data_IF_558709629426
#
_entry.id   IF_558709629426
#
_cell.length_a   1.000
_cell.length_b   1.000
_cell.length_c   1.000
_cell.angle_alpha   90.00
_cell.angle_beta   90.00
_cell.angle_gamma   90.00
#
_symmetry.space_group_name_H-M   'P 1'
#
loop_
_entity.id
_entity.type
_entity.pdbx_description
1 polymer ?
#
# COMPACT_ATOMS: atom_id res chain seq x y z
N UNK A 1 -42.52 13.82 0.43
CA UNK A 1 -41.73 14.49 -0.56
C UNK A 1 -40.60 15.27 -0.14
N UNK A 2 -39.15 14.69 -0.51
CA UNK A 2 -38.09 15.33 -0.94
C UNK A 2 -37.73 16.73 -1.85
N UNK A 3 -37.02 18.07 -1.37
CA UNK A 3 -37.20 19.18 -2.88
C UNK A 3 -36.56 18.05 -4.35
N UNK A 4 -35.87 17.22 -4.34
CA UNK A 4 -35.55 16.56 -5.12
C UNK A 4 -36.11 15.86 -5.83
N UNK A 5 -36.96 15.06 -5.26
CA UNK A 5 -38.14 14.80 -5.48
C UNK A 5 -38.99 15.64 -6.46
N UNK A 6 -39.34 16.95 -5.87
CA UNK A 6 -40.78 17.99 -6.65
C UNK A 6 -39.09 18.51 -7.96
N UNK A 7 -38.10 18.77 -7.83
CA UNK A 7 -37.57 19.14 -9.16
C UNK A 7 -37.24 18.09 -9.91
N UNK A 8 -37.41 16.73 -9.88
CA UNK A 8 -37.35 15.76 -11.15
C UNK A 8 -38.64 16.01 -11.62
N UNK A 9 -39.70 15.95 -10.40
CA UNK A 9 -40.96 16.44 -11.32
C UNK A 9 -41.18 17.63 -12.09
N UNK A 10 -40.68 18.48 -11.70
CA UNK A 10 -40.64 19.95 -12.51
C UNK A 10 -39.75 19.62 -13.98
N UNK A 11 -38.09 19.02 -13.76
CA UNK A 11 -37.77 18.38 -15.17
C UNK A 11 -38.41 17.93 -16.08
N UNK A 12 -39.56 17.06 -15.65
CA UNK A 12 -40.37 16.18 -16.55
C UNK A 12 -41.00 16.57 -17.04
N UNK A 13 -42.26 17.79 -16.48
CA UNK A 13 -43.16 18.54 -16.76
C UNK A 13 -42.39 19.27 -17.75
N UNK A 14 -41.03 20.20 -17.54
CA UNK A 14 -40.47 20.74 -18.92
C UNK A 14 -40.00 20.69 -20.09
N UNK A 15 -39.64 19.22 -19.93
CA UNK A 15 -39.77 18.28 -20.95
C UNK A 15 -40.99 17.87 -21.64
N UNK A 16 -41.79 17.70 -21.17
CA UNK A 16 -43.19 17.53 -22.05
C UNK A 16 -43.58 18.69 -22.66
N UNK A 17 -43.31 19.58 -21.90
CA UNK A 17 -44.01 21.65 -22.00
C UNK A 17 -43.14 21.84 -23.57
N UNK A 18 -41.79 21.09 -23.42
CA UNK A 18 -41.13 21.97 -24.81
C UNK A 18 -41.38 21.14 -25.76
N UNK A 19 -41.56 19.76 -25.62
CA UNK A 19 -42.34 18.47 -26.70
C UNK A 19 -43.65 19.28 -27.15
N UNK A 20 -44.79 19.79 -26.54
CA UNK A 20 -45.79 20.11 -26.90
C UNK A 20 -45.73 21.41 -27.43
N UNK A 21 -45.19 22.34 -26.91
CA UNK A 21 -44.68 23.80 -27.82
C UNK A 21 -44.19 23.48 -29.30
N UNK A 22 -43.10 22.44 -29.25
CA UNK A 22 -42.01 21.77 -30.68
C UNK A 22 -43.65 21.37 -31.23
N UNK A 23 -44.37 20.57 -31.06
CA UNK A 23 -45.67 20.40 -31.56
C UNK A 23 -46.48 20.95 -31.98
N UNK A 24 -47.11 22.01 -31.42
CA UNK A 24 -47.63 22.87 -31.99
C UNK A 24 -47.35 23.98 -32.72
N UNK A 25 -46.03 24.22 -32.96
CA UNK A 25 -45.63 24.84 -33.67
C UNK A 25 -45.40 24.36 -34.94
N UNK A 26 -44.79 23.01 -34.94
CA UNK A 26 -44.85 21.85 -36.29
C UNK A 26 -46.78 21.86 -36.70
N UNK A 27 -47.99 21.93 -36.29
CA UNK A 27 -48.73 22.51 -36.25
C UNK A 27 -49.21 23.21 -37.41
N UNK A 28 -48.41 24.58 -36.13
CA UNK A 28 -49.07 25.93 -37.14
C UNK A 28 -48.72 26.21 -38.12
N UNK A 29 -47.14 25.94 -38.56
CA UNK A 29 -45.94 25.68 -39.63
C UNK A 29 -47.21 25.22 -40.62
N UNK A 30 -47.67 24.23 -40.57
CA UNK A 30 -48.95 23.30 -41.47
C UNK A 30 -49.58 24.05 -41.95
N UNK A 31 -50.36 24.24 -40.90
CA UNK A 31 -51.50 25.53 -41.02
C UNK A 31 -51.45 26.80 -42.24
N UNK A 32 -50.18 27.60 -41.72
CA UNK A 32 -49.78 28.89 -42.16
C UNK A 32 -49.24 28.22 -43.46
N UNK A 33 -48.84 27.20 -44.42
CA UNK A 33 -48.71 26.74 -45.59
C UNK A 33 -50.13 26.42 -46.21
N UNK A 34 -51.09 25.59 -45.32
CA UNK A 34 -52.80 25.74 -45.69
C UNK A 34 -53.29 27.07 -46.14
N UNK A 35 -53.32 27.93 -45.74
CA UNK A 35 -53.65 29.17 -45.42
C UNK A 35 -52.80 29.85 -46.61
N UNK A 36 -51.76 29.94 -46.93
CA UNK A 36 -51.26 30.54 -48.39
C UNK A 36 -51.48 29.94 -49.39
N UNK A 37 -52.25 28.27 -49.34
CA UNK A 37 -52.45 27.50 -51.04
C UNK A 37 -53.94 27.85 -50.91
N UNK A 38 -54.13 28.96 -50.30
CA UNK A 38 -55.97 28.94 -50.51
C UNK A 38 -56.68 30.16 -51.27
N UNK A 39 -57.04 30.02 -52.23
CA UNK A 39 -57.67 31.27 -53.43
C UNK A 39 -58.84 31.72 -52.86
N UNK A 40 -58.69 33.36 -52.96
CA UNK A 40 -59.58 34.29 -52.16
C UNK A 40 -60.82 34.55 -52.99
N UNK A 41 -61.86 34.34 -52.57
CA UNK A 41 -63.39 35.06 -52.97
C UNK A 41 -63.12 36.55 -51.87
N UNK A 42 -63.85 37.73 -52.61
CA UNK A 42 -63.40 38.82 -52.17
C UNK A 42 -63.56 39.05 -50.34
N UNK A 43 -64.99 38.44 -50.23
CA UNK A 43 -65.76 38.46 -49.02
C UNK A 43 -65.11 37.81 -47.87
N UNK A 44 -64.32 37.06 -48.19
CA UNK A 44 -63.31 36.00 -47.21
C UNK A 44 -62.04 36.97 -46.86
N UNK A 45 -61.70 37.51 -47.29
CA UNK A 45 -59.92 38.12 -47.89
C UNK A 45 -59.58 38.67 -46.50
N UNK A 46 -60.97 39.67 -45.67
CA UNK A 46 -60.06 39.74 -44.47
C UNK A 46 -60.26 39.46 -42.90
N UNK A 47 -61.35 38.12 -42.76
CA UNK A 47 -61.54 37.07 -42.18
C UNK A 47 -60.06 36.18 -42.32
N UNK A 48 -59.37 35.71 -43.80
CA UNK A 48 -58.79 35.32 -44.32
C UNK A 48 -56.88 36.03 -43.84
N UNK A 49 -57.11 37.26 -43.15
CA UNK A 49 -55.57 38.17 -43.26
C UNK A 49 -55.86 38.08 -41.77
N UNK A 50 -56.98 38.25 -41.38
CA UNK A 50 -56.84 38.31 -39.56
C UNK A 50 -56.57 36.53 -39.19
N UNK A 51 -56.73 35.82 -39.52
CA UNK A 51 -56.41 34.64 -39.39
C UNK A 51 -54.84 34.21 -39.51
N UNK A 52 -54.40 34.47 -40.48
CA UNK A 52 -53.25 35.04 -40.88
C UNK A 52 -52.30 34.99 -39.81
N UNK A 53 -52.91 36.49 -39.68
CA UNK A 53 -51.68 37.42 -38.69
C UNK A 53 -52.06 36.80 -37.18
N UNK A 54 -53.01 36.12 -36.34
CA UNK A 54 -53.35 35.60 -35.42
C UNK A 54 -52.08 34.19 -35.33
N UNK A 55 -51.97 33.59 -36.32
CA UNK A 55 -51.19 32.43 -36.65
C UNK A 55 -49.68 32.79 -36.40
N UNK A 56 -49.28 33.79 -37.31
CA UNK A 56 -48.19 34.49 -37.24
C UNK A 56 -47.84 35.10 -35.97
N UNK A 57 -48.67 35.62 -34.85
CA UNK A 57 -48.32 36.06 -33.66
C UNK A 57 -48.20 34.49 -32.91
N UNK A 58 -48.89 33.65 -33.07
CA UNK A 58 -49.02 32.63 -31.91
C UNK A 58 -47.56 31.85 -32.56
N UNK A 59 -47.51 32.03 -34.12
CA UNK A 59 -45.77 31.28 -34.04
C UNK A 59 -44.48 31.78 -33.62
N UNK A 60 -44.73 33.34 -33.99
CA UNK A 60 -43.53 34.23 -32.92
C UNK A 60 -43.30 33.71 -31.72
N UNK A 61 -44.69 33.37 -30.81
CA UNK A 61 -44.71 33.05 -29.64
C UNK A 61 -44.32 31.79 -29.19
N UNK A 62 -44.33 31.06 -29.96
CA UNK A 62 -43.91 29.40 -30.06
C UNK A 62 -42.19 29.38 -30.04
N UNK A 63 -42.16 30.31 -30.58
CA UNK A 63 -40.69 30.27 -31.19
C UNK A 63 -39.73 31.21 -30.65
N UNK A 64 -40.32 31.95 -29.65
CA UNK A 64 -39.49 32.61 -28.44
C UNK A 64 -39.79 31.89 -27.57
N UNK A 65 -40.52 31.00 -27.29
CA UNK A 65 -40.59 30.79 -25.65
C UNK A 65 -39.75 28.50 -25.89
N UNK A 66 -39.73 28.64 -27.32
CA UNK A 66 -38.48 27.59 -27.00
C UNK A 66 -36.95 27.94 -27.03
N UNK A 67 -37.04 28.82 -27.59
CA UNK A 67 -35.40 29.66 -27.62
C UNK A 67 -34.95 30.20 -26.37
N UNK A 68 -36.29 30.85 -25.28
CA UNK A 68 -35.69 31.30 -23.94
C UNK A 68 -35.29 29.80 -23.28
N UNK A 69 -36.32 28.58 -23.54
CA UNK A 69 -35.71 27.27 -22.89
C UNK A 69 -34.52 26.94 -23.38
N UNK A 70 -34.28 26.71 -24.69
CA UNK A 70 -32.81 26.83 -25.34
C UNK A 70 -31.82 27.36 -24.70
N UNK A 71 -32.03 28.75 -24.58
CA UNK A 71 -31.47 30.16 -24.19
C UNK A 71 -30.67 29.72 -22.18
N UNK A 72 -32.12 29.28 -21.46
CA UNK A 72 -31.38 28.54 -20.27
C UNK A 72 -30.82 27.66 -20.05
N UNK A 73 -31.43 26.49 -20.88
CA UNK A 73 -30.41 25.13 -20.64
C UNK A 73 -28.98 25.05 -21.18
N UNK A 74 -28.55 25.90 -22.02
CA UNK A 74 -27.80 26.57 -22.70
C UNK A 74 -27.08 27.17 -21.42
N UNK A 75 -27.59 28.17 -20.75
CA UNK A 75 -26.66 29.03 -19.61
C UNK A 75 -26.61 28.23 -18.55
N UNK A 76 -27.44 26.81 -17.89
CA UNK A 76 -27.15 25.79 -17.07
C UNK A 76 -25.92 24.84 -17.25
N UNK A 77 -25.70 24.82 -18.76
CA UNK A 77 -24.75 24.19 -18.91
C UNK A 77 -23.14 24.75 -18.63
N UNK A 78 -23.22 25.99 -19.26
CA UNK A 78 -22.25 27.13 -18.97
C UNK A 78 -22.21 27.17 -17.45
N UNK A 79 -23.09 27.37 -16.41
CA UNK A 79 -22.81 27.41 -15.30
C UNK A 79 -22.26 25.85 -14.41
N UNK A 80 -22.56 25.11 -15.14
CA UNK A 80 -22.17 23.65 -14.63
C UNK A 80 -20.29 23.35 -15.00
N UNK A 81 -20.20 23.80 -16.85
CA UNK A 81 -18.64 23.65 -17.11
C UNK A 81 -17.88 25.14 -16.01
N UNK A 82 -18.20 25.60 -15.64
CA UNK A 82 -17.90 26.73 -14.60
C UNK A 82 -17.41 26.58 -13.77
N UNK A 83 -18.39 25.63 -12.78
CA UNK A 83 -18.21 24.87 -11.87
C UNK A 83 -16.98 23.94 -11.70
N UNK A 84 -17.19 23.05 -12.27
CA UNK A 84 -16.09 21.92 -12.74
C UNK A 84 -15.01 22.54 -12.72
N UNK A 85 -14.87 23.66 -13.74
CA UNK A 85 -13.57 24.43 -13.54
C UNK A 85 -12.67 24.63 -12.68
N UNK A 86 -13.59 25.65 -11.40
CA UNK A 86 -13.22 25.77 -10.07
C UNK A 86 -13.26 24.90 -9.04
N UNK A 87 -13.70 23.40 -9.74
CA UNK A 87 -13.68 22.19 -8.42
C UNK A 87 -11.98 21.87 -9.18
N UNK A 88 -12.17 21.67 -10.63
CA UNK A 88 -10.62 21.24 -11.07
C UNK A 88 -9.01 22.12 -10.50
N UNK A 89 -9.70 23.85 -10.54
CA UNK A 89 -8.25 24.81 -10.14
C UNK A 89 -8.30 24.28 -8.52
N UNK A 90 -9.59 24.10 -7.72
CA UNK A 90 -9.04 23.72 -6.31
C UNK A 90 -8.48 22.40 -5.92
N UNK A 91 -8.84 21.02 -6.83
CA UNK A 91 -8.38 19.91 -6.97
C UNK A 91 -6.28 20.10 -7.19
N UNK A 92 -6.31 20.90 -8.16
CA UNK A 92 -4.98 21.44 -8.46
C UNK A 92 -4.41 22.12 -6.96
N UNK A 93 -4.24 22.89 -6.92
CA UNK A 93 -3.74 23.59 -5.87
C UNK A 93 -3.86 22.74 -4.46
N UNK A 94 -4.67 21.91 -4.45
CA UNK A 94 -4.87 21.19 -3.32
C UNK A 94 -3.35 19.84 -3.59
N UNK A 95 -3.04 19.44 -5.12
CA UNK A 95 -1.77 18.69 -5.06
C UNK A 95 -0.47 19.16 -4.81
N UNK A 96 -0.66 20.23 -5.67
CA UNK A 96 0.76 21.35 -5.32
C UNK A 96 0.93 21.35 -3.91
N UNK A 97 -0.20 22.31 -3.22
CA UNK A 97 0.28 22.68 -1.89
C UNK A 97 0.58 21.48 -1.00
N UNK A 98 -0.24 20.27 -0.96
CA UNK A 98 0.30 18.92 -0.40
C UNK A 98 1.76 18.60 -0.64
N UNK A 99 1.97 18.56 -1.40
CA UNK A 99 3.56 18.57 -1.69
C UNK A 99 4.86 19.49 -1.33
N UNK A 100 4.59 20.90 -1.48
CA UNK A 100 4.85 22.16 -0.99
C UNK A 100 4.85 22.22 0.28
N UNK A 101 3.82 21.58 1.19
CA UNK A 101 3.31 21.64 2.85
C UNK A 101 3.75 21.20 3.27
N UNK A 102 4.05 19.44 2.64
CA UNK A 102 5.44 18.54 3.24
C UNK A 102 6.81 18.97 3.64
N UNK A 103 7.12 20.01 3.06
CA UNK A 103 8.32 20.97 2.77
C UNK A 103 8.56 22.30 3.71
N UNK A 104 6.98 22.36 4.13
CA UNK A 104 6.87 23.48 4.73
C UNK A 104 6.42 24.80 4.15
N UNK A 105 6.85 24.91 2.72
CA UNK A 105 6.52 26.08 2.00
C UNK A 105 5.39 26.73 1.99
N UNK A 106 4.29 25.98 2.34
CA UNK A 106 2.65 26.74 2.25
C UNK A 106 2.25 25.98 3.64
N UNK A 107 1.22 26.55 4.27
CA UNK A 107 -0.24 26.50 5.31
C UNK A 107 -1.26 26.09 4.38
N UNK A 108 -0.80 25.03 4.89
CA UNK A 108 -2.31 23.51 4.77
C UNK A 108 -3.58 24.18 5.37
N UNK A 109 -3.54 24.61 6.02
CA UNK A 109 -5.09 24.99 6.95
C UNK A 109 -5.23 25.81 6.26
N UNK A 110 -5.08 26.92 5.25
CA UNK A 110 -5.35 28.46 4.77
C UNK A 110 -5.66 27.82 3.83
N UNK A 111 -5.13 26.86 2.39
CA UNK A 111 -5.00 26.49 1.66
C UNK A 111 -6.45 25.55 1.22
N UNK A 112 -6.49 24.50 2.48
CA UNK A 112 -7.61 23.90 2.32
C UNK A 112 -9.44 24.64 2.99
N UNK A 113 -8.94 25.64 4.07
CA UNK A 113 -10.01 26.05 4.03
C UNK A 113 -10.48 27.31 2.69
N UNK A 114 -9.40 27.41 1.75
CA UNK A 114 -9.62 28.61 0.44
C UNK A 114 -10.82 27.21 -0.36
N UNK A 115 -9.94 26.30 -0.76
CA UNK A 115 -10.65 24.90 -1.21
C UNK A 115 -11.91 24.90 -1.28
N UNK A 116 -12.40 24.71 0.34
CA UNK A 116 -13.79 24.21 0.71
C UNK A 116 -14.65 25.30 0.43
N UNK A 117 -13.87 26.16 0.42
CA UNK A 117 -15.64 27.11 -0.14
C UNK A 117 -15.94 26.79 -1.16
N UNK A 118 -17.15 26.93 -1.49
CA UNK A 118 -18.33 26.77 -2.30
C UNK A 118 -18.88 27.90 -3.23
N UNK A 119 -17.61 28.51 -3.10
CA UNK A 119 -18.09 30.17 -3.63
C UNK A 119 -17.90 29.71 -5.21
N UNK A 120 -18.80 30.19 -6.06
CA UNK A 120 -18.60 29.95 -7.15
C UNK A 120 -18.39 31.40 -8.21
N UNK A 121 -18.25 32.57 -7.59
CA UNK A 121 -18.28 33.61 -8.13
C UNK A 121 -16.96 34.05 -8.78
N UNK A 122 -16.82 35.20 -9.49
CA UNK A 122 -16.37 35.74 -10.65
C UNK A 122 -14.65 35.98 -9.62
N UNK A 123 -14.95 36.77 -8.42
CA UNK A 123 -14.00 37.04 -7.81
C UNK A 123 -13.04 35.46 -6.77
N UNK A 124 -14.28 35.17 -6.48
CA UNK A 124 -13.55 33.38 -5.93
C UNK A 124 -12.62 33.04 -6.78
N UNK A 125 -13.22 32.79 -8.32
CA UNK A 125 -11.75 32.83 -9.36
C UNK A 125 -10.62 33.35 -9.55
N UNK A 126 -10.80 34.83 -9.42
CA UNK A 126 -9.46 35.52 -9.63
C UNK A 126 -8.83 34.86 -8.16
N UNK A 127 -8.86 34.71 -7.24
CA UNK A 127 -8.78 34.28 -6.18
C UNK A 127 -8.12 32.69 -6.34
N UNK A 128 -8.69 32.17 -6.30
CA UNK A 128 -8.51 30.13 -6.74
C UNK A 128 -7.19 30.58 -7.53
N UNK A 129 -7.08 31.49 -8.95
CA UNK A 129 -5.86 32.04 -9.99
C UNK A 129 -5.16 32.37 -9.77
N UNK A 130 -5.37 32.91 -8.77
CA UNK A 130 -3.73 34.03 -8.00
C UNK A 130 -2.99 33.07 -7.79
N UNK A 131 -3.93 31.96 -6.53
CA UNK A 131 -3.21 31.37 -5.47
C UNK A 131 -2.74 29.77 -6.21
N UNK A 132 -3.23 29.17 -7.38
CA UNK A 132 -2.37 28.32 -8.62
C UNK A 132 -1.44 28.95 -8.81
N UNK A 133 -1.38 30.43 -9.26
CA UNK A 133 -0.09 30.36 -10.03
C UNK A 133 0.72 31.15 -8.95
N UNK A 134 0.89 31.30 -7.69
CA UNK A 134 1.86 31.50 -6.42
C UNK A 134 2.07 29.94 -6.15
N UNK A 135 1.69 28.84 -6.15
CA UNK A 135 1.66 27.65 -5.84
C UNK A 135 2.44 26.80 -7.00
N UNK A 136 2.08 27.48 -8.00
CA UNK A 136 3.08 26.95 -9.48
C UNK A 136 4.13 27.46 -9.39
N UNK A 137 4.82 28.64 -9.20
CA UNK A 137 5.84 29.45 -9.18
C UNK A 137 6.69 28.98 -7.66
N UNK A 138 6.06 28.71 -6.66
CA UNK A 138 6.83 27.50 -5.26
C UNK A 138 7.27 26.78 -5.79
N UNK A 139 6.48 25.94 -6.71
CA UNK A 139 6.65 24.68 -6.91
C UNK A 139 8.08 24.68 -8.31
N UNK A 140 7.89 25.68 -8.74
CA UNK A 140 8.91 25.65 -10.12
C UNK A 140 10.60 26.15 -9.12
N UNK A 141 10.22 26.84 -8.55
CA UNK A 141 11.60 27.56 -7.41
C UNK A 141 12.24 26.90 -6.83
N UNK A 142 11.29 25.47 -6.49
CA UNK A 142 11.76 24.79 -5.13
C UNK A 142 11.93 23.33 -5.85
N UNK A 143 11.71 23.04 -7.17
CA UNK A 143 12.25 21.70 -8.01
C UNK A 143 13.48 21.03 -7.89
N UNK A 144 14.43 21.72 -6.98
CA UNK A 144 15.54 20.41 -6.62
C UNK A 144 15.29 19.71 -5.30
N UNK A 145 14.49 21.41 -4.01
CA UNK A 145 14.37 20.39 -2.90
C UNK A 145 12.81 19.18 -3.12
N UNK A 146 12.12 19.84 -3.87
CA UNK A 146 10.92 18.35 -4.15
C UNK A 146 11.96 17.30 -4.26
N UNK A 147 12.76 17.27 -6.00
CA UNK A 147 12.83 16.36 -6.07
C UNK A 147 13.78 15.19 -5.69
N UNK A 148 14.59 16.17 -4.71
CA UNK A 148 15.73 15.67 -3.64
C UNK A 148 14.94 14.65 -2.64
N UNK A 149 13.82 15.12 -2.18
CA UNK A 149 13.05 14.77 -1.55
C UNK A 149 11.60 13.59 -1.89
N UNK A 150 11.52 13.57 -3.30
CA UNK A 150 11.15 12.81 -3.41
C UNK A 150 11.88 11.43 -3.82
N UNK A 151 12.95 11.27 -4.11
CA UNK A 151 14.30 10.62 -4.23
C UNK A 151 14.42 10.21 -2.78
N UNK A 152 14.14 10.42 -1.77
CA UNK A 152 14.39 10.37 -0.48
C UNK A 152 13.33 9.22 -0.12
N UNK A 153 12.12 9.71 -0.64
CA UNK A 153 11.07 8.99 -0.57
C UNK A 153 10.85 7.33 -1.08
N UNK A 154 11.44 7.47 -2.47
CA UNK A 154 11.70 6.34 -3.12
C UNK A 154 12.77 5.18 -2.90
N UNK A 155 13.50 6.16 -2.20
CA UNK A 155 14.95 4.88 -1.65
C UNK A 155 14.38 4.28 0.08
N UNK A 156 13.48 4.82 0.38
CA UNK A 156 12.78 4.20 1.48
C UNK A 156 11.61 3.31 1.29
N UNK A 157 10.81 3.37 -0.18
CA UNK A 157 10.18 2.68 -0.41
C UNK A 157 10.79 1.50 -1.92
N UNK A 158 12.07 1.20 -1.94
CA UNK A 158 13.06 0.31 -2.35
C UNK A 158 13.45 -0.27 -1.33
N UNK A 159 13.87 0.17 -0.44
CA UNK A 159 14.09 -0.54 1.32
C UNK A 159 12.73 -1.61 1.59
N UNK A 160 11.97 -0.96 1.44
CA UNK A 160 10.70 -1.48 2.09
C UNK A 160 10.05 -2.53 1.17
N UNK A 161 10.07 -2.43 -0.41
CA UNK A 161 9.80 -3.18 -1.27
C UNK A 161 11.07 -4.42 -1.50
N UNK A 162 12.35 -4.20 -0.57
CA UNK A 162 13.58 -5.21 -0.83
C UNK A 162 13.93 -4.70 -2.56
N UNK A 163 14.19 -3.82 -3.17
CA UNK A 163 14.18 -3.71 -4.31
C UNK A 163 15.44 -3.06 -4.26
N UNK A 164 16.40 -3.23 -5.25
CA UNK A 164 18.20 -2.67 -5.27
C UNK A 164 17.69 -1.08 -6.16
N UNK A 165 17.58 -0.30 -6.29
CA UNK A 165 17.49 1.25 -6.83
C UNK A 165 18.94 1.20 -7.90
N UNK A 166 18.36 0.87 -9.22
CA UNK A 166 19.34 1.07 -9.97
C UNK A 166 19.56 2.73 -10.21
N UNK A 167 18.51 3.41 -10.41
CA UNK A 167 18.49 4.96 -10.75
C UNK A 167 19.35 5.58 -9.95
N UNK A 168 20.02 5.94 -10.96
CA UNK A 168 21.04 7.86 -10.64
C UNK A 168 19.96 8.45 -10.73
N UNK A 169 20.33 9.46 -9.41
CA UNK A 169 20.47 10.49 -8.88
C UNK A 169 20.35 11.82 -10.21
N UNK A 170 19.19 12.11 -10.16
CA UNK A 170 19.29 13.35 -11.80
C UNK A 170 20.15 14.10 -11.27
N UNK A 171 20.86 15.38 -12.10
CA UNK A 171 21.59 16.67 -11.57
C UNK A 171 20.91 17.43 -11.90
N UNK A 172 20.65 18.40 -11.19
CA UNK A 172 20.33 20.07 -10.77
C UNK A 172 19.90 20.42 -11.73
N UNK A 173 20.63 20.59 -13.25
CA UNK A 173 20.59 20.66 -14.03
C UNK A 173 19.61 20.18 -15.13
N UNK A 174 19.24 18.84 -14.41
CA UNK A 174 17.92 18.03 -15.36
C UNK A 174 16.28 18.37 -14.90
N UNK A 175 16.37 19.35 -13.50
CA UNK A 175 15.14 19.39 -12.78
C UNK A 175 14.21 20.21 -13.72
N UNK A 176 13.05 19.14 -13.98
CA UNK A 176 11.72 19.80 -14.57
C UNK A 176 10.33 19.52 -13.79
N UNK A 177 9.43 19.97 -14.03
CA UNK A 177 8.09 19.58 -13.48
C UNK A 177 7.72 18.40 -13.72
N UNK A 178 7.98 17.93 -15.12
CA UNK A 178 7.47 16.84 -15.55
C UNK A 178 8.62 15.41 -14.80
N UNK A 179 9.46 15.68 -14.57
CA UNK A 179 10.37 14.39 -14.13
C UNK A 179 9.99 14.79 -12.57
N UNK A 180 9.72 16.06 -11.59
CA UNK A 180 9.03 15.30 -10.37
C UNK A 180 7.93 14.82 -10.57
N UNK A 181 7.07 15.28 -11.04
CA UNK A 181 5.54 14.62 -11.83
C UNK A 181 5.71 12.70 -11.84
N UNK A 182 6.72 12.01 -12.33
CA UNK A 182 7.00 11.26 -12.86
C UNK A 182 7.56 10.37 -11.54
N UNK A 183 8.22 11.18 -10.93
CA UNK A 183 9.00 10.71 -9.94
C UNK A 183 8.15 10.29 -8.58
N UNK A 184 6.99 11.52 -8.45
CA UNK A 184 6.13 11.32 -7.36
C UNK A 184 5.16 10.22 -7.80
N UNK A 185 4.96 9.99 -8.90
CA UNK A 185 4.22 8.66 -9.50
C UNK A 185 4.67 7.78 -8.84
N UNK A 186 6.49 7.68 -9.19
CA UNK A 186 6.84 6.41 -9.02
C UNK A 186 6.87 6.17 -7.61
N UNK A 187 6.43 6.97 -6.37
CA UNK A 187 6.56 6.78 -5.03
C UNK A 187 5.35 6.01 -5.03
N UNK A 188 4.07 6.16 -5.70
CA UNK A 188 2.70 5.91 -5.12
C UNK A 188 2.75 4.44 -6.05
N UNK A 189 3.57 4.39 -7.31
CA UNK A 189 3.88 2.61 -7.60
C UNK A 189 4.35 1.43 -7.01
N UNK A 190 5.42 2.37 -6.19
CA UNK A 190 5.73 1.78 -4.95
C UNK A 190 5.12 1.08 -3.54
N UNK A 191 4.37 2.30 -3.35
CA UNK A 191 3.26 2.62 -2.18
C UNK A 191 2.30 1.20 -2.48
N UNK A 192 1.62 1.50 -3.55
CA UNK A 192 0.67 0.51 -4.15
C UNK A 192 1.51 -1.12 -3.99
N UNK A 193 2.59 -1.09 -4.96
CA UNK A 193 2.51 -2.56 -4.72
C UNK A 193 3.44 -3.17 -3.11
N UNK A 194 3.80 -1.69 -2.12
CA UNK A 194 4.51 -2.66 -0.77
C UNK A 194 2.79 -3.16 -0.25
N UNK A 195 1.88 -2.35 -0.08
CA UNK A 195 0.73 -2.24 0.37
C UNK A 195 0.04 -3.59 -0.17
N UNK A 196 -0.34 -4.15 -1.60
CA UNK A 196 -1.17 -5.17 -2.47
C UNK A 196 -0.11 -6.44 -2.10
N UNK A 197 1.34 -6.55 -1.49
CA UNK A 197 1.35 -7.69 -1.35
C UNK A 197 2.50 -7.48 -0.04
N UNK A 198 1.80 -6.60 0.57
CA UNK A 198 2.64 -6.63 2.53
C UNK A 198 2.23 -7.85 2.84
N UNK A 199 2.06 -8.83 3.25
CA UNK A 199 1.65 -10.63 3.18
C UNK A 199 2.96 -10.93 2.97
N UNK A 200 3.74 -10.87 1.87
CA UNK A 200 4.98 -11.52 0.63
C UNK A 200 6.07 -11.05 1.73
N UNK A 201 5.88 -9.37 1.81
CA UNK A 201 7.37 -8.44 2.32
C UNK A 201 7.12 -9.09 4.27
N UNK A 202 6.10 -9.14 4.77
CA UNK A 202 6.17 -9.35 6.48
C UNK A 202 6.62 -10.93 6.52
N UNK A 203 6.09 -11.91 5.55
CA UNK A 203 6.50 -13.31 5.35
C UNK A 203 8.05 -13.37 5.39
N UNK A 204 8.55 -12.89 4.47
CA UNK A 204 10.21 -12.58 4.36
C UNK A 204 10.43 -11.93 4.76
N UNK A 205 10.16 -11.11 5.66
CA UNK A 205 11.26 -10.37 6.93
C UNK A 205 11.16 -11.34 8.30
N UNK A 206 10.26 -11.89 8.43
CA UNK A 206 9.94 -13.08 9.41
C UNK A 206 10.87 -13.96 9.52
N UNK A 207 11.49 -14.63 8.07
CA UNK A 207 12.26 -16.13 7.60
C UNK A 207 13.63 -14.90 7.30
N UNK A 208 13.96 -13.84 7.15
CA UNK A 208 15.14 -13.22 7.33
C UNK A 208 15.60 -13.34 9.05
N UNK A 209 14.74 -13.15 9.97
CA UNK A 209 14.96 -12.86 11.67
C UNK A 209 15.24 -14.54 12.13
N UNK A 210 14.41 -15.05 11.41
CA UNK A 210 14.97 -16.87 12.03
C UNK A 210 15.75 -17.64 11.24
N UNK A 211 16.17 -16.53 9.87
CA UNK A 211 17.23 -17.22 9.15
C UNK A 211 18.60 -16.73 9.67
N UNK A 212 18.60 -15.40 10.31
CA UNK A 212 19.90 -14.70 11.13
C UNK A 212 19.94 -15.48 12.37
N UNK A 213 18.58 -15.80 13.01
CA UNK A 213 19.13 -16.37 14.05
C UNK A 213 19.50 -17.69 14.23
N UNK A 214 19.47 -18.47 13.27
CA UNK A 214 19.85 -20.05 12.99
C UNK A 214 21.32 -19.59 12.80
N UNK A 215 21.52 -18.86 11.98
CA UNK A 215 23.13 -18.49 12.24
C UNK A 215 24.04 -18.04 13.27
N UNK A 216 23.27 -17.28 14.06
CA UNK A 216 23.44 -17.39 15.58
C UNK A 216 23.49 -18.29 16.43
N UNK A 217 22.41 -19.09 16.32
CA UNK A 217 22.87 -20.33 16.90
C UNK A 217 24.16 -20.98 16.70
N UNK A 218 24.16 -21.35 15.32
CA UNK A 218 25.52 -22.35 14.86
C UNK A 218 26.86 -21.73 15.13
N UNK A 219 26.79 -20.18 15.27
CA UNK A 219 28.04 -19.35 15.79
C UNK A 219 28.34 -19.57 17.16
N UNK A 220 27.77 -19.77 18.02
CA UNK A 220 27.35 -19.87 19.84
C UNK A 220 27.33 -21.52 20.09
N UNK A 221 27.14 -22.04 19.04
CA UNK A 221 27.35 -23.71 18.79
C UNK A 221 29.21 -24.30 19.12
N UNK A 222 29.92 -23.00 17.88
CA UNK A 222 31.00 -23.07 17.94
C UNK A 222 31.93 -22.53 18.90
N UNK A 223 31.94 -22.00 20.30
CA UNK A 223 32.34 -20.91 20.84
C UNK A 223 32.76 -22.12 22.02
N UNK A 224 34.20 -22.19 22.47
CA UNK A 224 34.46 -23.40 23.54
C UNK A 224 34.26 -22.77 24.77
N UNK A 225 33.61 -21.61 25.35
CA UNK A 225 32.74 -20.71 26.43
C UNK A 225 31.19 -21.57 26.63
N UNK A 226 30.85 -21.83 25.77
CA UNK A 226 29.56 -22.90 25.34
C UNK A 226 28.98 -23.91 26.94
N UNK A 227 30.02 -24.18 27.12
CA UNK A 227 30.18 -25.64 28.29
C UNK A 227 30.01 -24.60 29.92
N UNK A 228 29.82 -23.48 29.75
CA UNK A 228 29.10 -22.65 31.03
C UNK A 228 27.69 -22.66 31.18
N UNK A 229 27.28 -23.39 30.96
CA UNK A 229 25.84 -23.52 31.56
C UNK A 229 24.85 -23.18 32.38
N UNK A 230 25.19 -21.92 32.80
CA UNK A 230 24.54 -21.38 34.35
C UNK A 230 22.98 -21.40 33.67
N UNK A 231 22.31 -21.70 34.28
CA UNK A 231 20.68 -21.38 33.80
C UNK A 231 20.27 -22.07 33.01
N UNK A 232 20.43 -23.49 32.46
CA UNK A 232 20.36 -24.03 31.26
C UNK A 232 20.29 -23.23 29.60
N UNK A 233 21.14 -22.12 29.74
CA UNK A 233 21.16 -21.63 28.53
C UNK A 233 21.19 -22.82 27.17
N UNK A 234 21.81 -24.35 27.15
CA UNK A 234 21.79 -24.89 26.10
C UNK A 234 21.17 -25.24 26.08
N UNK A 235 19.55 -25.83 27.03
CA UNK A 235 18.32 -26.50 26.53
C UNK A 235 17.36 -25.20 25.96
N UNK A 236 17.77 -24.21 26.16
CA UNK A 236 17.12 -22.58 25.85
C UNK A 236 17.45 -22.77 23.99
N UNK A 237 18.76 -22.44 23.91
CA UNK A 237 19.38 -22.64 22.64
C UNK A 237 18.66 -23.79 21.72
N UNK A 238 18.83 -25.25 22.23
CA UNK A 238 18.47 -26.48 21.85
C UNK A 238 16.78 -26.47 21.59
N UNK A 239 15.71 -25.59 22.17
CA UNK A 239 14.55 -25.27 21.79
C UNK A 239 14.07 -24.87 20.70
N UNK A 240 15.37 -23.48 21.07
CA UNK A 240 15.35 -22.21 19.56
C UNK A 240 15.88 -22.93 18.74
N UNK A 241 16.42 -23.93 18.53
CA UNK A 241 16.98 -24.24 17.31
C UNK A 241 15.98 -25.35 16.88
N UNK A 242 15.10 -25.96 17.29
CA UNK A 242 13.92 -27.12 17.19
C UNK A 242 13.18 -26.32 17.18
N UNK A 243 12.26 -24.89 17.21
CA UNK A 243 11.41 -24.08 16.70
C UNK A 243 12.01 -23.20 15.64
N UNK A 244 12.82 -22.77 15.20
CA UNK A 244 13.24 -22.20 14.11
C UNK A 244 13.72 -23.69 12.89
N UNK A 245 14.04 -24.81 12.90
CA UNK A 245 14.44 -25.88 12.07
C UNK A 245 12.40 -26.62 11.34
N UNK A 246 11.71 -26.22 12.37
CA UNK A 246 10.47 -26.55 12.10
C UNK A 246 9.38 -25.00 11.13
N UNK A 247 10.10 -24.23 12.07
CA UNK A 247 9.01 -23.47 11.44
C UNK A 247 9.83 -22.65 10.15
N UNK A 248 11.11 -21.91 9.95
CA UNK A 248 11.58 -21.85 8.97
C UNK A 248 10.91 -22.50 7.38
N UNK A 249 11.04 -23.85 7.35
CA UNK A 249 10.31 -24.13 6.49
C UNK A 249 8.86 -24.04 6.01
N UNK A 250 8.05 -24.02 7.23
CA UNK A 250 6.64 -23.74 7.12
C UNK A 250 6.42 -22.32 6.58
N UNK A 251 7.37 -21.37 7.10
CA UNK A 251 6.88 -19.98 6.10
C UNK A 251 7.74 -19.90 4.73
N UNK A 252 8.82 -20.74 4.23
CA UNK A 252 9.38 -20.78 2.99
C UNK A 252 7.84 -21.21 2.12
N UNK A 253 7.78 -22.41 2.37
CA UNK A 253 6.48 -23.43 1.87
C UNK A 253 5.20 -22.33 1.71
N UNK A 254 5.00 -21.85 2.79
CA UNK A 254 3.68 -20.09 2.15
C UNK A 254 3.91 -19.39 1.67
N UNK A 255 5.32 -18.66 1.52
CA UNK A 255 5.88 -17.79 1.11
C UNK A 255 6.04 -18.12 -0.48
N UNK A 256 6.41 -19.42 -0.94
CA UNK A 256 6.24 -19.76 -2.43
C UNK A 256 4.61 -20.06 -2.67
N UNK A 257 3.91 -20.33 -1.66
CA UNK A 257 2.40 -20.09 -2.46
C UNK A 257 1.71 -18.81 -2.78
N UNK A 258 2.43 -17.67 -1.76
CA UNK A 258 1.97 -16.58 -2.44
C UNK A 258 2.51 -15.82 -3.14
N UNK A 259 3.86 -16.03 -3.89
CA UNK A 259 4.83 -15.47 -4.52
C UNK A 259 3.75 -16.40 -5.95
N UNK A 260 4.09 -17.89 -5.99
CA UNK A 260 3.03 -18.33 -7.30
C UNK A 260 1.96 -17.61 -7.29
N UNK A 261 0.71 -17.56 -6.56
CA UNK A 261 -0.24 -16.56 -6.85
C UNK A 261 -0.22 -15.62 -7.24
N UNK A 262 0.88 -14.39 -7.00
CA UNK A 262 1.55 -13.02 -7.62
C UNK A 262 1.79 -13.50 -9.21
N UNK A 263 2.77 -14.76 -9.45
CA UNK A 263 3.36 -14.87 -9.98
C UNK A 263 1.90 -14.90 -11.67
N UNK A 264 1.18 -15.69 -11.20
CA UNK A 264 -0.13 -16.06 -12.08
C UNK A 264 -0.89 -15.31 -12.07
N UNK A 265 -1.05 -13.84 -10.98
CA UNK A 265 -1.89 -12.78 -11.43
C UNK A 265 -1.47 -11.40 -12.22
N UNK A 266 -0.23 -11.44 -11.59
CA UNK A 266 0.49 -10.16 -12.54
C UNK A 266 1.55 -10.69 -13.73
N UNK A 267 2.04 -12.01 -14.29
CA UNK A 267 2.37 -12.48 -15.25
C UNK A 267 4.10 -12.22 -15.37
N UNK A 268 4.72 -11.76 -14.10
CA UNK A 268 6.23 -11.31 -13.37
C UNK A 268 6.67 -12.18 -12.71
N UNK A 269 8.26 -12.81 -12.53
CA UNK A 269 8.32 -12.96 -11.06
C UNK A 269 8.06 -11.70 -9.93
N UNK A 270 8.29 -12.44 -8.73
CA UNK A 270 8.45 -11.63 -7.50
C UNK A 270 10.20 -12.02 -6.94
N UNK A 271 10.45 -10.41 -7.33
CA UNK A 271 12.16 -9.80 -7.03
C UNK A 271 12.02 -9.51 -5.67
N UNK A 272 13.15 -10.04 -5.26
CA UNK A 272 13.86 -9.37 -3.38
C UNK A 272 15.42 -9.28 -4.20
N UNK A 273 15.75 -7.64 -3.67
CA UNK A 273 16.97 -7.80 -4.31
C UNK A 273 17.63 -7.68 -6.01
N UNK A 274 16.76 -7.35 -6.83
CA UNK A 274 16.94 -7.99 -8.07
C UNK A 274 16.74 -9.38 -8.22
N UNK A 275 16.77 -10.09 -7.81
CA UNK A 275 16.74 -11.77 -7.89
C UNK A 275 15.47 -12.18 -7.21
N UNK A 276 15.11 -13.11 -8.18
CA UNK A 276 13.95 -14.25 -8.04
C UNK A 276 13.61 -14.59 -6.22
N UNK A 277 12.87 -14.47 -5.55
CA UNK A 277 12.51 -14.73 -4.50
C UNK A 277 12.83 -15.90 -3.81
N UNK A 278 12.40 -16.97 -4.27
CA UNK A 278 12.72 -18.50 -4.41
C UNK A 278 13.89 -18.62 -4.96
N UNK A 279 14.74 -18.34 -5.49
CA UNK A 279 15.82 -18.49 -5.87
C UNK A 279 17.09 -17.95 -4.93
N UNK A 280 16.41 -16.68 -4.38
CA UNK A 280 17.65 -16.18 -3.21
C UNK A 280 17.65 -17.00 -2.34
N UNK A 281 16.32 -17.62 -1.96
CA UNK A 281 16.08 -18.68 -0.53
C UNK A 281 17.16 -19.80 -0.83
N UNK A 282 17.17 -20.28 -2.15
CA UNK A 282 17.53 -21.48 -2.66
C UNK A 282 19.32 -20.98 -2.00
N UNK A 283 19.58 -19.86 -2.82
CA UNK A 283 21.32 -19.65 -3.01
C UNK A 283 21.75 -19.19 -1.23
N UNK A 284 20.61 -18.82 -0.33
CA UNK A 284 20.78 -18.77 1.12
C UNK A 284 21.36 -19.98 1.70
N UNK A 285 20.34 -20.82 1.36
CA UNK A 285 20.89 -22.55 1.44
C UNK A 285 22.31 -22.89 1.06
N UNK A 286 22.39 -22.88 0.37
CA UNK A 286 23.78 -23.51 -0.59
C UNK A 286 24.66 -22.85 0.32
N UNK A 287 24.73 -21.30 0.26
CA UNK A 287 25.99 -20.89 1.08
C UNK A 287 26.43 -21.26 2.61
N UNK A 288 25.11 -21.12 3.02
CA UNK A 288 24.82 -21.51 4.86
C UNK A 288 25.71 -23.36 4.51
N UNK A 289 25.22 -24.07 3.35
CA UNK A 289 25.74 -25.74 3.74
C UNK A 289 27.17 -25.84 3.29
N UNK A 290 27.97 -24.64 2.28
CA UNK A 290 28.98 -24.88 2.02
C UNK A 290 29.64 -24.30 2.97
N UNK A 291 29.82 -23.10 3.50
CA UNK A 291 30.63 -22.71 4.73
C UNK A 291 30.18 -23.87 5.60
N UNK A 292 29.40 -24.30 6.07
CA UNK A 292 29.08 -25.42 7.64
C UNK A 292 30.27 -26.68 6.84
N UNK A 293 29.74 -27.28 5.44
CA UNK A 293 31.09 -27.99 4.65
C UNK A 293 32.53 -27.62 5.19
N UNK A 294 32.58 -26.70 4.56
CA UNK A 294 34.18 -25.89 4.45
C UNK A 294 34.65 -25.89 6.23
N UNK A 295 33.93 -25.68 7.10
CA UNK A 295 34.20 -25.43 8.13
C UNK A 295 34.88 -27.44 8.85
N UNK A 296 33.44 -28.15 9.06
CA UNK A 296 33.90 -29.24 9.24
C UNK A 296 34.78 -30.15 8.00
N UNK A 297 35.61 -29.90 6.76
CA UNK A 297 36.75 -29.80 6.05
C UNK A 297 37.61 -29.40 7.43
N UNK A 298 37.79 -28.09 7.65
CA UNK A 298 39.52 -27.13 8.16
C UNK A 298 39.31 -28.06 9.56
N UNK A 299 38.17 -27.92 10.32
CA UNK A 299 38.18 -29.03 11.79
C UNK A 299 38.81 -30.44 11.25
N UNK A 300 38.91 -31.06 10.72
CA UNK A 300 38.93 -32.71 10.14
C UNK A 300 40.47 -32.42 9.69
N UNK A 301 40.92 -31.44 9.28
CA UNK A 301 42.61 -31.00 8.90
C UNK A 301 43.30 -30.59 9.89
N UNK A 302 42.76 -29.62 10.46
CA UNK A 302 43.59 -29.32 11.77
C UNK A 302 43.62 -30.45 13.05
N UNK A 303 42.45 -31.72 13.01
CA UNK A 303 42.47 -32.47 13.55
C UNK A 303 44.07 -33.57 13.06
N UNK A 304 44.27 -33.53 11.68
CA UNK A 304 45.06 -34.22 10.97
C UNK A 304 46.55 -33.94 11.69
N UNK A 305 46.59 -32.60 11.48
CA UNK A 305 47.91 -32.51 12.07
C UNK A 305 48.54 -32.13 13.23
N UNK A 306 47.62 -32.38 13.90
CA UNK A 306 48.10 -32.20 15.40
C UNK A 306 48.44 -33.92 15.74
N UNK A 307 47.50 -34.99 15.29
CA UNK A 307 47.80 -36.20 15.15
C UNK A 307 49.16 -36.69 14.58
N UNK A 308 49.92 -36.12 14.36
CA UNK A 308 51.75 -36.31 13.97
C UNK A 308 52.25 -36.57 15.03
N UNK A 309 52.66 -37.87 15.40
CA UNK A 309 52.93 -38.69 16.41
C UNK A 309 54.39 -37.98 17.21
N UNK A 310 53.95 -37.11 18.25
CA UNK A 310 55.15 -36.46 18.80
C UNK A 310 56.58 -37.25 18.87
N UNK A 311 57.41 -37.42 18.47
CA UNK A 311 58.54 -38.40 18.49
C UNK A 311 59.54 -38.50 19.95
N UNK A 312 58.89 -39.18 21.00
CA UNK A 312 59.76 -39.48 22.51
C UNK A 312 60.89 -39.21 21.90
N UNK A 313 61.56 -38.10 22.92
CA UNK A 313 62.71 -37.87 23.15
C UNK A 313 62.80 -37.33 24.95
N UNK A 314 62.30 -38.81 25.77
CA UNK A 314 62.41 -38.46 27.29
C UNK A 314 62.70 -39.67 27.41
N UNK A 315 64.43 -39.82 27.85
CA UNK A 315 65.03 -41.06 28.40
C UNK A 315 64.41 -40.89 30.13
N UNK A 316 63.82 -41.84 30.33
CA UNK A 316 64.42 -43.09 31.46
C UNK A 316 63.65 -43.93 31.96
N UNK A 317 63.85 -45.24 32.22
CA UNK A 317 63.70 -46.35 33.17
C UNK A 317 62.33 -46.79 33.61
N UNK A 318 62.14 -48.13 33.12
CA UNK A 318 61.48 -49.00 34.14
C UNK A 318 60.20 -48.77 34.81
N UNK A 319 58.97 -50.05 34.05
CA UNK A 319 58.77 -51.01 34.94
C UNK A 319 57.39 -51.39 33.93
N UNK A 320 57.59 -52.70 34.08
CA UNK A 320 56.38 -53.52 33.89
C UNK A 320 55.42 -53.57 34.76
N UNK A 321 54.18 -53.62 34.15
CA UNK A 321 52.79 -54.35 35.06
C UNK A 321 51.49 -54.42 33.75
N UNK A 322 51.45 -55.36 33.25
CA UNK A 322 50.05 -55.87 32.44
C UNK A 322 48.83 -56.42 32.89
N UNK A 323 47.79 -55.01 33.19
CA UNK A 323 46.82 -55.84 33.81
C UNK A 323 45.93 -56.27 32.84
N UNK A 324 45.26 -57.36 32.21
CA UNK A 324 44.32 -56.85 31.21
C UNK A 324 43.11 -57.12 32.00
N UNK A 325 41.52 -56.51 31.65
CA UNK A 325 40.45 -56.42 32.16
C UNK A 325 39.96 -56.56 31.35
N UNK A 326 38.93 -57.43 30.87
CA UNK A 326 38.32 -57.90 29.78
C UNK A 326 36.72 -57.65 30.62
N UNK A 327 36.18 -56.66 30.30
CA UNK A 327 34.51 -56.59 30.80
C UNK A 327 33.32 -57.41 29.85
N UNK A 328 32.84 -58.17 30.07
CA UNK A 328 31.83 -58.71 29.32
C UNK A 328 30.22 -58.36 29.10
N UNK A 329 29.46 -58.59 28.15
CA UNK A 329 28.27 -58.30 28.29
C UNK A 329 27.65 -59.19 28.90
N UNK A 330 26.13 -59.02 29.30
CA UNK A 330 25.21 -59.84 29.21
C UNK A 330 23.71 -59.47 29.50
N UNK A 331 22.63 -59.82 29.28
CA UNK A 331 21.34 -59.59 28.76
C UNK A 331 20.36 -59.74 29.42
N UNK A 332 19.16 -59.54 28.70
CA UNK A 332 17.56 -59.29 29.46
C UNK A 332 17.38 -60.53 30.95
N UNK A 333 16.43 -60.42 31.74
CA UNK A 333 15.53 -60.71 32.22
C UNK A 333 14.91 -60.02 33.48
N UNK A 334 13.17 -59.82 34.07
CA UNK A 334 12.25 -61.02 33.88
C UNK A 334 11.35 -60.90 34.28
N UNK A 335 10.54 -59.81 34.53
CA UNK A 335 9.00 -59.13 35.05
C UNK A 335 8.22 -59.67 36.59
N UNK A 336 7.90 -59.32 37.23
CA UNK A 336 6.98 -59.33 38.29
C UNK A 336 7.30 -58.65 39.44
N UNK A 337 6.43 -56.83 39.84
CA UNK A 337 5.04 -57.18 40.65
C UNK A 337 4.94 -58.20 42.05
N UNK A 338 4.00 -57.27 42.75
CA UNK A 338 3.18 -56.10 42.74
C UNK A 338 3.23 -55.48 44.56
N UNK A 339 2.41 -54.53 44.91
CA UNK A 339 1.55 -53.31 46.09
C UNK A 339 2.82 -52.47 46.05
N UNK A 340 1.99 -51.44 46.34
CA UNK A 340 0.56 -50.70 46.70
C UNK A 340 0.20 -49.97 47.56
N UNK A 341 -0.80 -49.52 48.09
CA UNK A 341 -1.36 -48.07 48.80
C UNK A 341 -0.36 -47.09 47.93
N UNK A 342 -1.48 -45.47 48.18
CA UNK A 342 -2.48 -44.91 47.99
C UNK A 342 -2.79 -44.50 49.64
N UNK A 343 -3.69 -42.86 49.57
CA UNK A 343 -4.19 -42.17 50.18
C UNK A 343 -3.17 -41.11 51.33
N UNK A 344 -3.61 -40.10 51.79
CA UNK A 344 -4.96 -39.20 52.04
C UNK A 344 -4.56 -37.54 52.35
N UNK A 345 -4.77 -36.56 51.70
CA UNK A 345 -5.19 -35.56 52.58
C UNK A 345 -4.03 -34.87 53.40
N UNK A 346 -4.27 -33.75 53.95
CA UNK A 346 -5.70 -32.47 53.85
C UNK A 346 -5.17 -31.39 54.49
N UNK A 347 -5.99 -30.54 54.31
CA UNK A 347 -6.37 -29.07 54.93
C UNK A 347 -4.84 -28.64 55.99
N UNK A 348 -4.67 -27.24 56.04
CA UNK A 348 -5.58 -26.00 56.13
C UNK A 348 -4.74 -24.84 56.25
N UNK A 349 -5.37 -23.48 56.27
CA UNK A 349 -5.38 -22.17 56.77
C UNK A 349 -4.02 -21.73 57.12
N UNK A 350 -3.85 -20.23 56.90
CA UNK A 350 -4.54 -19.13 57.02
C UNK A 350 -3.40 -17.58 56.33
N UNK A 351 -4.31 -16.48 56.48
CA UNK A 351 -5.01 -16.00 56.61
C UNK A 351 -5.26 -14.76 55.73
N UNK A 352 -6.24 -13.45 56.37
CA UNK A 352 -6.30 -11.99 55.46
C UNK A 352 -4.58 -11.67 55.50
N UNK A 353 -4.42 -10.17 54.96
CA UNK A 353 -5.58 -8.91 54.75
C UNK A 353 -4.87 -8.06 53.25
N UNK A 354 -6.32 -7.13 53.34
CA UNK A 354 -5.72 -5.97 51.93
C UNK A 354 -4.90 -5.29 52.02
N UNK A 355 -4.09 -4.18 50.99
CA UNK A 355 -4.00 -3.05 50.81
C UNK A 355 -3.73 -2.22 49.02
N UNK A 356 -4.47 -1.76 48.83
CA UNK A 356 -4.31 -0.79 47.16
C UNK A 356 -2.73 -0.75 46.52
N UNK A 357 -3.05 -0.43 45.28
CA UNK A 357 -1.91 -0.43 44.53
C UNK A 357 -1.69 1.36 44.32
N UNK A 358 -0.71 1.69 43.74
CA UNK A 358 -0.35 3.21 42.79
C UNK A 358 -0.27 2.81 41.44
N UNK A 359 -0.39 3.83 40.79
CA UNK A 359 -0.75 4.21 39.43
C UNK A 359 0.55 4.54 38.34
N UNK A 360 0.62 4.28 37.18
CA UNK A 360 1.43 5.23 36.15
C UNK A 360 1.69 6.49 36.89
N UNK A 361 2.94 6.49 36.30
CA UNK A 361 3.14 7.93 35.47
C UNK A 361 3.51 8.34 34.14
N UNK A 362 3.30 9.11 33.85
CA UNK A 362 3.06 9.53 32.20
C UNK A 362 4.26 10.63 32.44
N UNK A 363 5.38 10.78 32.05
CA UNK A 363 6.13 11.97 31.89
C UNK A 363 6.43 12.70 30.27
N UNK A 364 5.91 13.89 30.08
CA UNK A 364 6.32 14.95 28.75
C UNK A 364 6.77 14.29 27.59
#
# INVERSE_FOLDING_TARGET
MSVDTLCKIWALKLVTFQADISSLLKKSKRLAEQLNNTTINMENSQSLTQDKLRLHELMVHLTEELQRHRDEASAKKRLHEWQKSLDRMRAKIRKISHTLGEVGLVDMAAIDKLCDTEDYSQPHYEVLSQELQRCEALRHDNLSILIDRVWSQIYLWFNMTLQHSNMKHCKQDCASVELLELLEQKVIDLQTFYHDHSDIFQLYAKRDELWTRMAELDHLAGEPTRYRNRGGQLLREEKERNYIQGKLPEIEAKLGELVRHFEESEGRQFTVFNVEIMHKITMDWEEYNQTKANEIQRRKQSMFQTTTPRLIRGSSTTSSLVLNGKTPQRAKSGKLSARGLSSNGSTSSSLLSDRKPPQRNKCV
#
